data_IF_479003926786
#
_entry.id   IF_479003926786
#
_cell.length_a   1.000
_cell.length_b   1.000
_cell.length_c   1.000
_cell.angle_alpha   90.00
_cell.angle_beta   90.00
_cell.angle_gamma   90.00
#
_symmetry.space_group_name_H-M   'P 1'
#
loop_
_entity.id
_entity.type
_entity.pdbx_description
1 polymer ?
#
# COMPACT_ATOMS: atom_id res chain seq x y z
N UNK A 1 -1.31 -2.06 -27.79
CA UNK A 1 -2.00 -2.98 -28.72
C UNK A 1 -0.83 -3.90 -29.65
N UNK A 2 -1.08 -4.87 -29.86
CA UNK A 2 0.57 -5.56 -30.86
C UNK A 2 0.92 -4.89 -32.21
N UNK A 3 1.78 -4.42 -32.39
CA UNK A 3 2.45 -3.65 -33.40
C UNK A 3 2.81 -4.42 -34.44
N UNK A 4 3.00 -4.21 -35.57
CA UNK A 4 3.62 -4.58 -37.20
C UNK A 4 4.66 -4.96 -36.67
N UNK A 5 4.79 -6.80 -36.61
CA UNK A 5 5.98 -7.45 -36.55
C UNK A 5 6.41 -7.56 -37.89
N UNK A 6 7.41 -7.11 -38.41
CA UNK A 6 8.15 -7.66 -39.97
C UNK A 6 8.88 -8.94 -39.23
N UNK A 7 9.18 -8.88 -40.75
CA UNK A 7 10.41 -10.72 -40.71
C UNK A 7 11.80 -10.42 -39.95
N UNK A 8 11.91 -11.28 -39.57
CA UNK A 8 13.32 -11.33 -38.72
C UNK A 8 13.15 -10.52 -37.26
N UNK A 9 11.96 -10.07 -37.05
CA UNK A 9 12.01 -9.39 -35.82
C UNK A 9 11.17 -10.27 -34.65
N UNK A 10 11.98 -10.03 -33.13
CA UNK A 10 11.62 -10.75 -32.26
C UNK A 10 10.21 -10.39 -31.18
N UNK A 11 9.37 -11.51 -31.25
CA UNK A 11 8.14 -11.57 -31.22
C UNK A 11 8.32 -11.82 -29.74
N UNK A 12 7.77 -10.36 -29.20
CA UNK A 12 7.52 -10.03 -27.69
C UNK A 12 5.73 -10.84 -27.26
N UNK A 13 5.58 -11.15 -26.43
CA UNK A 13 4.45 -11.44 -25.54
C UNK A 13 4.09 -10.97 -24.11
N UNK A 14 3.36 -10.55 -23.26
CA UNK A 14 3.23 -10.12 -21.80
C UNK A 14 3.35 -11.32 -21.34
N UNK A 15 4.32 -11.09 -20.21
CA UNK A 15 4.21 -11.94 -19.03
C UNK A 15 2.81 -11.39 -17.67
N UNK A 16 2.32 -10.48 -17.90
CA UNK A 16 1.43 -9.86 -17.42
C UNK A 16 2.18 -9.26 -16.48
N UNK A 17 1.83 -7.78 -15.72
CA UNK A 17 1.45 -6.78 -14.94
C UNK A 17 1.85 -7.73 -13.45
N UNK A 18 3.41 -6.97 -13.13
CA UNK A 18 4.51 -7.79 -12.15
C UNK A 18 5.58 -6.82 -11.83
N UNK A 19 5.81 -6.79 -10.48
CA UNK A 19 6.70 -6.08 -10.33
C UNK A 19 8.12 -6.83 -10.58
N UNK A 20 9.27 -5.94 -10.70
CA UNK A 20 10.59 -7.00 -10.55
C UNK A 20 10.79 -7.55 -9.83
N UNK A 21 10.48 -7.42 -8.48
CA UNK A 21 11.07 -8.57 -7.45
C UNK A 21 10.47 -9.65 -7.96
N UNK A 22 9.30 -9.63 -8.72
CA UNK A 22 8.60 -10.73 -9.33
C UNK A 22 9.38 -11.69 -10.24
N UNK A 23 9.53 -10.49 -11.01
CA UNK A 23 10.54 -11.15 -12.76
C UNK A 23 11.58 -11.88 -12.21
N UNK A 24 12.25 -11.06 -11.22
CA UNK A 24 13.65 -11.74 -10.75
C UNK A 24 13.71 -12.98 -9.89
N UNK A 25 12.67 -13.31 -9.36
CA UNK A 25 12.92 -14.16 -8.33
C UNK A 25 12.05 -15.58 -8.89
N UNK A 26 11.11 -15.36 -10.02
CA UNK A 26 10.25 -16.85 -10.27
C UNK A 26 10.68 -16.94 -12.09
N UNK A 27 11.73 -15.42 -12.44
CA UNK A 27 11.42 -15.48 -13.97
C UNK A 27 13.05 -15.82 -14.61
N UNK A 28 13.94 -15.01 -13.84
CA UNK A 28 15.77 -15.00 -13.76
C UNK A 28 16.03 -13.86 -14.49
N UNK A 29 14.77 -12.86 -14.24
CA UNK A 29 15.46 -11.10 -15.11
C UNK A 29 14.66 -10.09 -14.44
N UNK A 30 15.26 -8.37 -14.71
CA UNK A 30 14.34 -7.64 -14.66
C UNK A 30 14.21 -6.64 -15.60
N UNK A 31 12.74 -6.04 -15.75
CA UNK A 31 12.47 -5.21 -16.53
C UNK A 31 13.08 -3.86 -16.43
N UNK A 32 13.71 -3.01 -17.18
CA UNK A 32 14.22 -1.82 -16.75
C UNK A 32 13.44 -0.81 -16.87
N UNK A 33 12.75 -0.67 -17.60
CA UNK A 33 11.53 0.10 -17.71
C UNK A 33 9.99 -0.48 -17.51
N UNK A 34 9.62 -1.17 -17.05
CA UNK A 34 8.28 -1.85 -16.10
C UNK A 34 7.32 -0.90 -15.70
N UNK A 35 6.60 -0.38 -16.98
CA UNK A 35 5.83 0.72 -17.26
C UNK A 35 5.06 -0.24 -18.44
N UNK A 36 3.57 -0.18 -17.95
CA UNK A 36 2.83 -0.24 -18.71
C UNK A 36 2.27 0.79 -20.03
N UNK A 37 1.54 0.05 -21.04
CA UNK A 37 0.90 0.88 -22.27
C UNK A 37 0.46 2.37 -21.50
N UNK A 38 -0.34 2.33 -20.52
CA UNK A 38 -0.83 3.51 -20.27
C UNK A 38 -0.35 4.51 -19.31
N UNK A 39 1.26 3.74 -18.71
CA UNK A 39 2.09 4.19 -18.07
C UNK A 39 2.05 3.88 -16.65
N UNK A 40 1.11 3.04 -16.45
CA UNK A 40 0.93 2.28 -14.87
C UNK A 40 2.57 0.91 -14.50
N UNK A 41 3.21 1.11 -13.46
CA UNK A 41 4.14 0.89 -13.49
C UNK A 41 3.81 -0.14 -12.18
N UNK A 42 3.82 -1.55 -12.48
CA UNK A 42 3.80 -2.49 -11.19
C UNK A 42 4.68 -2.97 -10.41
N UNK A 43 5.63 -2.13 -10.76
CA UNK A 43 6.89 -2.16 -9.43
C UNK A 43 6.37 -1.76 -7.94
N UNK A 44 6.71 -2.65 -7.19
CA UNK A 44 6.27 -2.60 -5.49
C UNK A 44 7.10 -3.00 -4.83
N UNK A 45 7.18 -1.62 -3.64
CA UNK A 45 8.03 -2.06 -2.26
C UNK A 45 7.45 -2.16 -1.43
N UNK A 46 8.06 -2.97 -0.42
CA UNK A 46 7.33 -3.87 1.14
C UNK A 46 7.88 -2.67 2.28
N UNK A 47 6.60 -1.65 2.99
CA UNK A 47 6.40 -0.70 3.45
C UNK A 47 6.48 -1.66 5.12
N UNK A 48 6.74 -1.33 5.92
CA UNK A 48 6.25 -2.05 7.27
C UNK A 48 6.05 -0.72 8.16
N UNK A 49 5.11 -0.92 8.99
CA UNK A 49 4.37 0.09 9.94
C UNK A 49 4.01 -0.58 11.02
N UNK A 50 4.42 0.46 12.21
CA UNK A 50 4.15 0.34 13.35
C UNK A 50 4.06 1.80 14.53
N UNK A 51 3.04 0.94 15.72
CA UNK A 51 2.98 2.14 16.68
C UNK A 51 4.42 2.62 17.15
N UNK A 52 4.36 3.73 17.88
CA UNK A 52 5.74 3.78 19.14
C UNK A 52 5.56 3.49 20.15
N UNK A 53 6.11 2.50 20.83
CA UNK A 53 5.72 2.23 22.05
C UNK A 53 5.79 3.13 23.23
N UNK A 54 6.57 4.15 23.17
CA UNK A 54 6.61 5.78 24.03
C UNK A 54 5.81 6.91 23.57
N UNK A 55 4.55 6.26 22.34
CA UNK A 55 3.29 7.36 22.60
C UNK A 55 2.42 7.22 24.14
N UNK A 56 2.61 8.75 24.66
CA UNK A 56 1.51 8.60 25.86
C UNK A 56 0.11 7.37 25.79
N UNK A 57 -0.35 7.58 24.29
CA UNK A 57 -2.01 7.46 23.97
C UNK A 57 -1.39 5.99 23.61
N UNK A 58 -0.69 5.08 23.50
CA UNK A 58 0.10 3.80 22.82
C UNK A 58 -1.40 3.38 23.04
N UNK A 59 -1.74 2.65 24.19
CA UNK A 59 -2.48 1.41 24.26
C UNK A 59 -3.88 1.90 23.53
N UNK A 60 -4.54 3.08 24.05
CA UNK A 60 -5.07 3.70 22.77
C UNK A 60 -5.43 3.53 21.35
N UNK A 61 -4.11 3.73 20.85
CA UNK A 61 -3.96 3.28 19.43
C UNK A 61 -3.34 2.09 19.04
N UNK A 62 -3.07 1.39 20.06
CA UNK A 62 -3.15 -0.23 19.75
C UNK A 62 -4.25 -1.05 19.96
N UNK A 63 -5.26 -0.48 21.01
CA UNK A 63 -6.89 -0.57 20.91
C UNK A 63 -7.63 -0.66 19.35
N UNK A 64 -7.51 0.55 19.01
CA UNK A 64 -7.97 0.89 17.37
C UNK A 64 -7.15 -0.02 16.57
N UNK A 65 -5.62 0.02 16.75
CA UNK A 65 -5.15 -0.47 15.34
C UNK A 65 -5.25 -2.05 15.23
N UNK A 66 -6.07 -2.45 16.09
CA UNK A 66 -5.69 -3.85 16.32
C UNK A 66 -7.50 -4.54 15.98
N UNK A 67 -8.28 -3.44 15.88
CA UNK A 67 -9.74 -3.60 15.66
C UNK A 67 -10.00 -4.39 14.40
N UNK A 68 -9.16 -4.91 13.82
CA UNK A 68 -9.30 -5.46 12.27
C UNK A 68 -8.89 -7.01 12.59
N UNK A 69 -8.67 -7.08 13.95
CA UNK A 69 -7.91 -8.52 14.05
C UNK A 69 -6.69 -8.62 13.19
N UNK A 70 -5.79 -7.97 13.32
CA UNK A 70 -4.81 -8.09 12.42
C UNK A 70 -3.77 -7.90 13.50
N UNK A 71 -2.19 -8.22 12.81
CA UNK A 71 -1.08 -7.90 13.76
C UNK A 71 -0.57 -6.77 13.88
N UNK A 72 0.32 -6.29 14.83
CA UNK A 72 0.53 -5.57 15.50
C UNK A 72 1.36 -5.13 14.36
N UNK A 73 2.30 -5.24 13.61
CA UNK A 73 2.77 -4.97 12.57
C UNK A 73 2.72 -5.06 11.44
N UNK A 74 1.93 -3.75 10.33
CA UNK A 74 1.38 -4.13 9.61
C UNK A 74 2.69 -3.97 8.28
N UNK A 75 2.31 -4.60 7.43
CA UNK A 75 3.49 -4.94 6.20
C UNK A 75 2.23 -4.62 4.65
N UNK A 76 2.40 -3.81 3.75
CA UNK A 76 1.99 -3.25 2.53
C UNK A 76 3.08 -3.17 1.83
N UNK A 77 2.47 -3.37 0.90
CA UNK A 77 3.16 -3.43 -0.70
C UNK A 77 2.85 -2.23 -1.09
N UNK A 78 3.61 -0.83 -1.36
CA UNK A 78 3.37 0.03 -2.12
C UNK A 78 3.19 0.14 -3.45
N UNK A 79 3.02 0.20 -4.39
CA UNK A 79 3.20 0.65 -5.98
C UNK A 79 3.58 1.97 -6.39
N UNK A 80 4.62 1.81 -7.52
CA UNK A 80 5.30 3.42 -7.88
C UNK A 80 3.54 4.07 -8.46
N UNK A 81 2.96 3.34 -9.06
CA UNK A 81 1.12 3.93 -9.40
C UNK A 81 0.71 4.18 -8.27
N UNK A 82 -0.20 5.41 -8.24
CA UNK A 82 -1.71 5.41 -7.47
C UNK A 82 -2.14 3.92 -6.91
N UNK A 83 -2.45 3.45 -5.80
CA UNK A 83 -2.87 2.02 -5.83
C UNK A 83 -4.07 2.43 -4.58
N UNK A 84 -4.61 1.30 -4.31
CA UNK A 84 -5.27 1.13 -2.84
C UNK A 84 -4.52 1.16 -1.65
N UNK A 85 -3.23 0.22 -1.53
CA UNK A 85 -2.18 0.36 -0.81
C UNK A 85 -1.14 1.78 -0.68
N UNK A 86 -1.74 2.27 -1.23
CA UNK A 86 -1.00 3.90 -1.26
C UNK A 86 -2.13 4.66 0.20
N UNK A 87 -3.68 4.46 -0.37
CA UNK A 87 -4.46 4.83 0.31
C UNK A 87 -4.25 4.22 2.24
N UNK A 88 -4.27 2.99 1.94
CA UNK A 88 -4.30 2.15 3.56
C UNK A 88 -2.41 2.47 4.14
N UNK A 89 -1.92 3.42 3.56
CA UNK A 89 -0.70 3.39 4.09
C UNK A 89 -0.57 5.00 4.47
N UNK A 90 -1.29 5.68 3.75
CA UNK A 90 -1.90 7.03 4.84
C UNK A 90 -2.51 6.36 5.65
N UNK A 91 -3.82 5.97 5.44
CA UNK A 91 -4.71 6.22 7.08
C UNK A 91 -3.60 4.85 8.13
N UNK A 92 -2.79 4.13 7.74
CA UNK A 92 -2.03 3.99 8.83
C UNK A 92 -1.07 5.13 9.48
N UNK A 93 -0.33 5.45 8.75
CA UNK A 93 0.27 7.45 9.23
C UNK A 93 -0.64 8.04 9.93
N UNK A 94 -1.63 8.59 9.95
CA UNK A 94 -2.59 9.00 10.36
C UNK A 94 -2.66 8.48 11.88
N UNK A 95 -2.96 7.25 11.90
CA UNK A 95 -2.84 6.84 13.12
C UNK A 95 -1.52 6.80 13.94
N UNK A 96 -0.46 6.79 13.26
CA UNK A 96 0.42 6.44 13.89
C UNK A 96 1.00 7.82 14.23
N UNK A 97 0.99 8.69 13.65
CA UNK A 97 1.11 10.33 14.21
C UNK A 97 -0.02 11.32 14.42
N UNK A 98 -1.18 10.76 14.82
CA UNK A 98 -2.11 11.53 15.58
C UNK A 98 -2.16 11.83 17.04
N UNK A 99 -1.78 13.20 17.22
CA UNK A 99 -2.18 13.32 19.10
C UNK A 99 -3.67 13.20 19.65
N UNK A 100 -3.38 13.48 20.64
CA UNK A 100 -4.38 13.00 21.14
C UNK A 100 -6.07 13.52 21.31
N UNK A 101 -5.90 14.75 20.27
CA UNK A 101 -7.13 15.27 19.86
C UNK A 101 -7.73 14.44 18.88
N UNK A 102 -6.78 14.67 17.84
CA UNK A 102 -7.21 14.11 16.77
C UNK A 102 -7.41 12.61 16.81
N UNK A 103 -6.82 11.93 17.64
CA UNK A 103 -7.27 10.21 17.65
C UNK A 103 -8.76 10.20 18.46
N UNK A 104 -9.05 11.35 19.14
CA UNK A 104 -10.30 11.08 19.40
C UNK A 104 -10.90 11.48 18.58
N UNK A 105 -11.29 12.43 17.86
CA UNK A 105 -12.20 12.41 17.08
C UNK A 105 -12.35 11.58 15.59
N UNK A 106 -10.84 10.01 15.77
CA UNK A 106 -10.93 9.22 15.05
C UNK A 106 -11.73 8.27 15.91
N UNK A 107 -11.43 7.96 16.95
CA UNK A 107 -12.17 6.97 17.86
C UNK A 107 -13.89 7.56 18.11
N UNK A 108 -14.16 8.26 18.37
CA UNK A 108 -15.30 8.46 18.41
C UNK A 108 -16.66 9.17 17.47
N UNK A 109 -16.12 9.28 16.27
CA UNK A 109 -16.72 9.38 15.14
C UNK A 109 -17.82 7.83 14.53
N UNK A 110 -18.35 7.44 15.68
CA UNK A 110 -19.44 6.96 15.48
C UNK A 110 -19.96 6.47 14.29
N UNK A 111 -20.68 7.71 13.70
CA UNK A 111 -21.43 7.76 12.41
C UNK A 111 -21.14 7.92 11.33
N UNK A 112 -19.33 7.34 10.83
CA UNK A 112 -18.97 6.60 9.59
C UNK A 112 -18.98 5.09 9.85
N UNK A 113 -19.31 4.49 8.87
CA UNK A 113 -18.88 2.41 8.61
C UNK A 113 -17.72 2.06 8.95
N UNK A 114 -16.63 3.10 9.15
CA UNK A 114 -14.99 2.13 8.83
C UNK A 114 -14.76 2.38 10.40
N UNK A 115 -14.35 1.18 10.48
CA UNK A 115 -14.15 0.78 12.29
C UNK A 115 -12.68 0.16 12.03
N UNK A 116 -11.64 0.75 10.92
CA UNK A 116 -10.41 0.07 11.89
C UNK A 116 -8.99 1.17 10.75
N UNK A 117 -7.86 0.84 11.47
CA UNK A 117 -6.98 1.72 11.12
C UNK A 117 -6.53 2.19 10.00
N UNK A 118 -7.12 1.06 8.67
CA UNK A 118 -6.95 1.29 7.82
C UNK A 118 -7.96 1.99 6.22
N UNK A 119 -9.07 2.37 6.99
CA UNK A 119 -10.36 2.94 7.01
C UNK A 119 -10.45 4.09 6.88
N UNK A 120 -9.88 4.97 7.71
CA UNK A 120 -9.39 6.32 7.72
C UNK A 120 -9.67 7.24 6.72
N UNK A 121 -10.69 7.93 5.89
CA UNK A 121 -10.92 8.28 4.82
C UNK A 121 -11.17 10.26 4.57
N UNK A 122 -11.43 10.81 6.08
CA UNK A 122 -11.17 12.49 6.00
C UNK A 122 -10.52 12.87 6.45
N UNK A 123 -9.82 14.30 6.16
CA UNK A 123 -8.99 14.80 6.71
C UNK A 123 -9.77 15.51 8.00
N UNK A 124 -8.71 15.54 9.19
CA UNK A 124 -8.84 15.43 10.59
C UNK A 124 -8.54 16.95 10.52
#
# INVERSE_FOLDING_TARGET
TLSNITGGAQVYDSYGQKCNHRFLLNYGFAIENNVEADGFCPNEVPFEFRLNPNDPIFERKAGFWRSDGGPMVKRIRVCVSDNENTRVSFSYLRVIVANEEEFGLMEGNSRFIYRTAKDIRFPI
#
